data_IF_709821774272
#
_entry.id   IF_709821774272
#
_cell.length_a   1.000
_cell.length_b   1.000
_cell.length_c   1.000
_cell.angle_alpha   90.00
_cell.angle_beta   90.00
_cell.angle_gamma   90.00
#
_symmetry.space_group_name_H-M   'P 1'
#
loop_
_entity.id
_entity.type
_entity.pdbx_description
1 polymer ?
#
# COMPACT_ATOMS: atom_id res chain seq x y z
N UNK A 1 -17.54 -27.62 -19.36
CA UNK A 1 -18.12 -26.50 -20.34
C UNK A 1 -16.18 -25.69 -19.69
N UNK A 2 -15.53 -25.26 -20.14
CA UNK A 2 -14.37 -24.56 -19.55
C UNK A 2 -15.31 -23.31 -18.63
N UNK A 3 -14.68 -22.92 -17.82
CA UNK A 3 -15.14 -21.60 -17.17
C UNK A 3 -13.92 -20.85 -16.62
N UNK A 4 -13.89 -19.41 -15.88
CA UNK A 4 -12.86 -18.46 -16.06
C UNK A 4 -13.08 -17.63 -15.31
N UNK A 5 -12.54 -17.36 -14.21
CA UNK A 5 -12.36 -16.54 -13.16
C UNK A 5 -11.66 -15.21 -13.57
N UNK A 6 -12.12 -13.98 -13.66
CA UNK A 6 -11.42 -12.71 -13.47
C UNK A 6 -11.34 -12.37 -11.99
N UNK A 7 -9.64 -12.33 -11.88
CA UNK A 7 -9.84 -11.37 -10.86
C UNK A 7 -8.64 -10.44 -10.72
N UNK A 8 -9.57 -9.15 -10.11
CA UNK A 8 -7.87 -8.11 -10.22
C UNK A 8 -7.38 -7.87 -8.51
N UNK A 9 -6.36 -7.74 -8.76
CA UNK A 9 -5.36 -6.58 -7.51
C UNK A 9 -4.67 -5.92 -8.07
N UNK A 10 -3.98 -4.99 -7.14
CA UNK A 10 -2.72 -3.95 -7.57
C UNK A 10 -1.93 -4.40 -7.36
N UNK A 11 -1.06 -4.09 -8.00
CA UNK A 11 0.35 -4.40 -8.37
C UNK A 11 1.35 -3.84 -7.06
N UNK A 12 1.26 -2.97 -6.23
CA UNK A 12 1.84 -2.10 -5.94
C UNK A 12 2.58 -3.15 -4.64
N UNK A 13 3.98 -2.83 -4.72
CA UNK A 13 4.74 -3.84 -3.35
C UNK A 13 4.85 -3.19 -2.29
N UNK A 14 4.29 -2.42 -1.49
CA UNK A 14 4.16 -1.70 -0.17
C UNK A 14 4.25 -3.16 1.26
N UNK A 15 3.79 -4.57 0.64
CA UNK A 15 4.21 -5.59 1.43
C UNK A 15 5.21 -6.12 1.27
N UNK A 16 6.09 -5.71 0.72
CA UNK A 16 7.69 -6.16 0.70
C UNK A 16 8.22 -5.61 1.95
N UNK A 17 8.17 -4.24 2.39
CA UNK A 17 8.83 -3.99 3.53
C UNK A 17 8.45 -4.04 4.68
N UNK A 18 8.84 -3.93 5.77
CA UNK A 18 8.44 -3.82 7.68
C UNK A 18 7.72 -2.64 7.62
N UNK A 19 6.84 -2.65 8.77
CA UNK A 19 6.88 -1.14 9.13
C UNK A 19 7.78 -0.10 9.93
N UNK A 20 8.55 -0.99 10.25
CA UNK A 20 9.73 -0.48 11.51
C UNK A 20 10.39 0.08 10.96
N UNK A 21 11.05 -0.48 9.36
CA UNK A 21 11.78 0.20 8.45
C UNK A 21 11.62 1.57 8.02
N UNK A 22 10.54 2.32 8.61
CA UNK A 22 9.67 3.45 7.99
C UNK A 22 10.27 3.84 6.60
N UNK A 23 10.44 2.93 5.52
CA UNK A 23 10.68 3.25 4.53
C UNK A 23 9.45 3.77 3.45
N UNK A 24 8.77 4.34 4.04
CA UNK A 24 7.19 5.33 3.69
C UNK A 24 7.58 5.73 2.17
N UNK A 25 6.84 6.24 0.97
CA UNK A 25 7.32 6.45 -0.45
C UNK A 25 7.46 8.23 0.35
N UNK A 26 6.65 8.69 1.09
CA UNK A 26 6.43 10.16 2.09
C UNK A 26 8.05 10.17 2.54
N UNK A 27 8.24 9.12 3.52
CA UNK A 27 9.70 9.70 4.38
C UNK A 27 10.93 9.25 3.47
N UNK A 28 10.50 8.57 2.52
CA UNK A 28 12.09 8.56 1.51
C UNK A 28 11.98 9.78 0.41
N UNK A 29 10.82 10.56 -0.15
CA UNK A 29 10.77 11.44 -0.68
C UNK A 29 10.96 12.82 -0.08
N UNK A 30 10.92 12.79 1.01
CA UNK A 30 11.02 14.17 2.04
C UNK A 30 12.31 14.47 2.71
N UNK A 31 12.77 12.93 2.21
CA UNK A 31 14.45 12.52 2.73
C UNK A 31 15.31 12.88 1.14
N UNK A 32 15.07 12.99 0.35
CA UNK A 32 15.83 12.45 -0.86
C UNK A 32 15.62 13.36 -2.06
N UNK A 33 13.99 14.08 -2.18
CA UNK A 33 13.68 14.81 -2.71
C UNK A 33 14.07 16.06 -3.05
N UNK A 34 14.94 16.91 -3.96
CA UNK A 34 15.38 17.93 -3.84
C UNK A 34 14.27 19.45 -3.99
N UNK A 35 13.03 18.68 -5.45
CA UNK A 35 12.35 19.53 -5.63
C UNK A 35 10.99 19.81 -4.63
N UNK A 36 11.37 18.93 -3.38
CA UNK A 36 10.28 19.75 -2.67
C UNK A 36 10.45 20.74 -1.41
N UNK A 37 10.02 21.63 -2.25
CA UNK A 37 10.34 23.08 -1.12
C UNK A 37 11.00 23.23 0.18
N UNK A 38 11.85 23.41 1.00
CA UNK A 38 12.07 23.56 2.12
C UNK A 38 10.92 23.43 3.17
N UNK A 39 9.94 24.47 3.35
CA UNK A 39 9.06 25.05 3.89
C UNK A 39 7.73 23.65 3.92
N UNK A 40 7.69 23.06 3.06
CA UNK A 40 6.70 21.70 2.37
C UNK A 40 7.72 20.48 3.38
N UNK A 41 8.91 20.70 3.64
CA UNK A 41 9.32 19.09 4.51
C UNK A 41 9.20 19.44 5.76
N UNK A 42 8.30 20.39 6.40
CA UNK A 42 7.94 20.60 7.56
C UNK A 42 6.95 20.11 7.68
N UNK A 43 6.13 18.71 8.57
CA UNK A 43 4.67 18.44 8.35
C UNK A 43 3.51 19.52 8.96
N UNK A 44 4.24 20.29 9.68
CA UNK A 44 3.61 21.62 10.30
C UNK A 44 2.79 22.56 9.07
N UNK A 45 3.44 22.09 7.97
CA UNK A 45 2.95 22.97 6.76
C UNK A 45 1.68 22.28 6.37
N UNK A 46 1.87 20.98 6.63
CA UNK A 46 0.80 20.58 5.53
C UNK A 46 -0.89 20.35 5.58
N UNK A 47 -1.62 20.31 4.53
CA UNK A 47 -3.28 19.96 5.09
C UNK A 47 -3.21 19.31 6.02
N UNK A 48 -4.46 19.34 7.09
CA UNK A 48 -4.60 19.06 8.56
C UNK A 48 -5.23 17.46 8.13
N UNK A 49 -5.51 16.84 7.18
CA UNK A 49 -6.14 15.59 6.98
C UNK A 49 -4.41 14.56 6.86
N UNK A 50 -3.60 15.27 6.21
CA UNK A 50 -2.34 14.68 5.85
C UNK A 50 -1.47 14.66 7.21
N UNK A 51 -1.70 15.79 8.32
CA UNK A 51 -1.10 16.09 9.65
C UNK A 51 -1.27 14.67 10.32
N UNK A 52 -2.82 14.81 10.12
CA UNK A 52 -3.13 13.62 10.89
C UNK A 52 -2.86 11.68 10.58
N UNK A 53 -2.69 11.97 9.43
CA UNK A 53 -2.16 10.34 9.15
C UNK A 53 -1.20 10.56 9.20
N UNK A 54 -0.15 11.52 9.15
CA UNK A 54 1.69 11.95 9.21
C UNK A 54 1.34 11.17 10.97
N UNK A 55 0.73 11.96 11.74
CA UNK A 55 0.84 11.77 13.61
C UNK A 55 1.96 12.17 13.38
N UNK A 56 2.65 11.53 15.00
CA UNK A 56 3.49 11.60 15.95
C UNK A 56 4.59 10.58 15.93
N UNK A 57 4.06 9.97 15.09
CA UNK A 57 4.60 8.24 14.67
C UNK A 57 5.59 8.48 13.11
N UNK A 58 5.44 9.58 12.03
CA UNK A 58 5.49 9.87 10.87
C UNK A 58 4.91 8.26 9.81
N UNK A 59 3.62 8.61 10.40
CA UNK A 59 2.48 7.85 9.27
C UNK A 59 2.79 5.70 9.66
N UNK A 60 3.48 5.45 10.87
CA UNK A 60 3.56 3.93 10.79
C UNK A 60 2.30 3.34 11.32
N UNK A 61 1.45 3.93 12.37
CA UNK A 61 -0.03 3.49 12.74
C UNK A 61 -0.86 3.74 11.38
N UNK A 62 -1.12 4.69 10.41
CA UNK A 62 -1.52 5.08 9.14
C UNK A 62 -1.17 3.67 8.50
N UNK A 63 0.04 3.17 7.98
CA UNK A 63 0.63 2.23 7.25
C UNK A 63 0.06 1.20 7.62
N UNK A 64 0.23 0.53 8.85
CA UNK A 64 -0.40 -0.71 9.35
C UNK A 64 -1.57 -1.05 9.55
N UNK A 65 -2.41 0.35 9.75
CA UNK A 65 -4.12 0.48 9.25
C UNK A 65 -4.33 -0.35 7.49
N UNK A 66 -3.39 0.53 7.13
CA UNK A 66 -3.37 0.39 5.53
C UNK A 66 -3.16 -0.89 4.81
N UNK A 67 -2.07 -1.27 5.54
CA UNK A 67 -1.46 -2.81 5.15
C UNK A 67 -2.71 -3.81 5.80
N UNK A 68 -3.18 -3.54 6.80
CA UNK A 68 -4.55 -4.26 7.46
C UNK A 68 -5.51 -4.68 6.15
N UNK A 69 -6.21 -3.14 5.77
CA UNK A 69 -7.33 -3.20 4.69
C UNK A 69 -6.76 -3.98 3.54
N UNK A 70 -5.15 -3.76 3.24
CA UNK A 70 -4.50 -4.66 2.06
C UNK A 70 -4.92 -6.01 1.95
N UNK A 71 -4.48 -6.66 2.98
CA UNK A 71 -4.52 -8.39 3.56
C UNK A 71 -5.83 -8.75 3.74
N UNK A 72 -6.76 -8.05 4.01
CA UNK A 72 -7.75 -8.37 4.33
C UNK A 72 -8.61 -8.50 3.25
N UNK A 73 -8.43 -7.65 1.42
CA UNK A 73 -8.93 -7.31 0.35
C UNK A 73 -8.17 -8.68 -0.46
N UNK A 74 -7.08 -9.23 0.02
CA UNK A 74 -6.33 -10.07 -0.69
C UNK A 74 -6.92 -10.99 -1.05
N UNK A 75 -7.03 -11.59 0.49
CA UNK A 75 -7.70 -12.42 1.46
C UNK A 75 -9.01 -13.11 0.72
N UNK A 76 -9.84 -11.74 0.42
CA UNK A 76 -10.83 -12.29 -0.18
C UNK A 76 -10.83 -12.78 -1.69
N UNK A 77 -9.86 -12.44 -2.30
CA UNK A 77 -9.77 -12.47 -3.82
C UNK A 77 -9.23 -14.10 -3.77
N UNK A 78 -8.07 -14.28 -2.91
CA UNK A 78 -7.68 -15.49 -3.04
C UNK A 78 -8.61 -16.68 -2.27
N UNK A 79 -9.68 -16.70 -1.46
CA UNK A 79 -10.68 -17.02 -1.22
C UNK A 79 -11.36 -17.44 -2.31
N UNK A 80 -12.25 -16.33 -2.93
CA UNK A 80 -12.87 -16.70 -4.69
C UNK A 80 -12.07 -17.77 -5.49
N UNK A 81 -10.95 -17.46 -5.53
CA UNK A 81 -9.52 -17.91 -6.12
C UNK A 81 -9.52 -19.65 -5.92
N UNK A 82 -9.56 -20.29 -4.53
CA UNK A 82 -9.55 -21.31 -3.73
C UNK A 82 -10.80 -22.07 -4.01
N UNK A 83 -11.74 -21.24 -4.21
CA UNK A 83 -13.40 -21.69 -4.30
C UNK A 83 -13.58 -21.78 -5.66
N UNK A 84 -12.59 -21.55 -6.28
CA UNK A 84 -12.87 -21.90 -8.31
C UNK A 84 -12.11 -22.81 -8.11
N UNK A 85 -10.96 -23.39 -7.52
CA UNK A 85 -10.50 -24.74 -8.13
C UNK A 85 -9.98 -24.45 -9.49
N UNK A 86 -8.94 -23.65 -10.11
CA UNK A 86 -8.51 -23.41 -11.21
C UNK A 86 -7.50 -24.80 -11.29
N UNK A 87 -7.34 -25.26 -12.50
CA UNK A 87 -6.40 -26.32 -13.13
C UNK A 87 -5.19 -25.06 -13.13
N UNK A 88 -5.00 -23.79 -13.24
CA UNK A 88 -4.05 -23.15 -13.89
C UNK A 88 -4.32 -21.72 -13.99
N UNK A 89 -3.74 -20.95 -13.19
CA UNK A 89 -3.64 -19.32 -13.03
C UNK A 89 -2.72 -18.45 -14.54
N UNK A 90 -3.15 -17.57 -14.86
CA UNK A 90 -2.37 -16.72 -15.85
C UNK A 90 -2.50 -15.34 -15.26
N UNK A 91 -1.38 -14.85 -14.97
CA UNK A 91 -0.99 -14.00 -14.20
C UNK A 91 -0.66 -12.70 -15.51
N UNK A 92 -1.04 -11.33 -15.21
CA UNK A 92 -1.14 -10.61 -16.61
C UNK A 92 -0.20 -9.31 -15.70
N UNK A 93 0.88 -8.98 -15.82
CA UNK A 93 1.50 -8.09 -15.47
C UNK A 93 1.94 -6.52 -16.43
N UNK A 94 1.85 -5.57 -16.48
CA UNK A 94 2.42 -4.58 -17.04
C UNK A 94 2.87 -3.01 -16.57
#
# INVERSE_FOLDING_TARGET
MAEILGAGVTHYPPMLVSDEERAFPINITLARDERVPEHMKNPANWPEAMRVEYGEDEGVASAAQHRERLVKSFRVVSDEIQAFEPDFVVIFWR
#
